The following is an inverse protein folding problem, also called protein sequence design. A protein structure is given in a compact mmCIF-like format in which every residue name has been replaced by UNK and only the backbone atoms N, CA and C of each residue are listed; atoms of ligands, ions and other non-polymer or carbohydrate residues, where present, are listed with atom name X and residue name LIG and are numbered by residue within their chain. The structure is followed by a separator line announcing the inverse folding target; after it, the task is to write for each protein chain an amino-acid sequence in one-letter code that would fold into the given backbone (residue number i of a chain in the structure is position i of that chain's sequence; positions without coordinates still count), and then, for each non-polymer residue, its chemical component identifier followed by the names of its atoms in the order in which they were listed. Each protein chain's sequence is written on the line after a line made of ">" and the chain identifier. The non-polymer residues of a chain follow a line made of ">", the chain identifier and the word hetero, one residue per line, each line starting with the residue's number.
data_IF_951498573321
#
_entry.id   IF_951498573321
#
_cell.length_a   1.000
_cell.length_b   1.000
_cell.length_c   1.000
_cell.angle_alpha   90.00
_cell.angle_beta   90.00
_cell.angle_gamma   90.00
#
_symmetry.space_group_name_H-M   'P 1'
#
loop_
_entity.id
_entity.type
_entity.pdbx_description
1 polymer ?
#
# COMPACT_ATOMS: atom_id res chain seq x y z
N UNK A 1 -18.38 -13.98 -4.90
CA UNK A 1 -17.20 -13.96 -5.06
C UNK A 1 -16.55 -13.46 -4.00
N UNK A 2 -16.87 -11.94 -3.91
CA UNK A 2 -16.61 -11.09 -2.79
C UNK A 2 -16.25 -12.25 -1.12
N UNK A 3 -17.04 -12.44 -1.09
CA UNK A 3 -17.07 -13.50 0.10
C UNK A 3 -15.82 -14.48 0.45
N UNK A 4 -15.97 -15.24 -1.02
CA UNK A 4 -14.60 -16.29 -0.99
C UNK A 4 -13.06 -15.73 -1.09
N UNK A 5 -13.39 -14.21 -1.72
CA UNK A 5 -12.19 -13.25 -1.32
C UNK A 5 -11.77 -13.45 0.31
N UNK A 6 -12.46 -12.55 1.06
CA UNK A 6 -12.65 -12.24 2.26
C UNK A 6 -12.27 -13.58 3.03
N UNK A 7 -13.14 -14.65 3.04
CA UNK A 7 -12.39 -15.99 3.36
C UNK A 7 -11.13 -15.91 3.44
N UNK A 8 -10.71 -16.32 1.80
CA UNK A 8 -9.49 -16.49 1.91
C UNK A 8 -8.07 -15.60 2.39
N UNK A 9 -8.47 -14.53 2.42
CA UNK A 9 -7.61 -13.24 2.74
C UNK A 9 -7.16 -13.55 4.18
N UNK A 10 -8.37 -14.09 5.40
CA UNK A 10 -8.72 -14.04 6.81
C UNK A 10 -8.11 -15.43 6.56
N UNK A 11 -8.06 -16.47 5.98
CA UNK A 11 -7.08 -17.39 6.19
C UNK A 11 -5.94 -17.27 5.80
N UNK A 12 -5.19 -16.77 5.16
CA UNK A 12 -3.79 -16.14 4.56
C UNK A 12 -3.37 -15.46 6.12
N UNK A 13 -4.39 -14.58 6.19
CA UNK A 13 -3.98 -13.35 7.68
C UNK A 13 -3.46 -14.35 8.90
N UNK A 14 -4.26 -15.43 9.21
CA UNK A 14 -4.17 -15.97 9.97
C UNK A 14 -2.55 -17.19 10.04
N UNK A 15 -2.75 -17.75 8.83
CA UNK A 15 -1.08 -18.16 8.52
C UNK A 15 -0.39 -17.65 8.40
N UNK A 16 -0.33 -16.31 8.32
CA UNK A 16 1.08 -15.79 8.39
C UNK A 16 1.30 -14.75 9.33
N UNK A 17 0.80 -15.23 10.49
CA UNK A 17 0.82 -14.53 11.77
C UNK A 17 2.54 -14.30 12.38
N UNK A 18 3.40 -15.80 11.66
CA UNK A 18 4.67 -15.65 12.32
C UNK A 18 5.33 -15.09 11.50
N UNK A 19 5.24 -14.72 9.97
CA UNK A 19 5.92 -14.37 8.50
C UNK A 19 6.01 -13.14 8.60
N UNK A 20 7.00 -12.75 7.76
CA UNK A 20 7.05 -11.54 7.21
C UNK A 20 6.07 -11.01 6.44
N UNK A 21 5.34 -9.64 6.50
CA UNK A 21 4.17 -9.00 6.00
C UNK A 21 3.81 -9.25 4.52
N UNK A 22 2.93 -9.60 4.20
CA UNK A 22 3.19 -9.96 2.21
C UNK A 22 2.25 -8.83 1.97
N UNK A 23 2.62 -7.69 0.97
CA UNK A 23 1.71 -7.06 0.27
C UNK A 23 0.78 -7.36 -0.65
N UNK A 24 1.09 -8.73 -1.34
CA UNK A 24 -0.15 -9.22 -2.40
C UNK A 24 -1.60 -9.33 -1.54
N UNK A 25 -0.91 -9.49 -0.16
CA UNK A 25 -2.59 -10.02 0.60
C UNK A 25 -3.08 -8.80 0.75
N UNK A 26 -2.34 -7.77 1.40
CA UNK A 26 -2.73 -6.60 1.67
C UNK A 26 -3.51 -5.96 0.29
N UNK A 27 -2.94 -6.00 -1.11
CA UNK A 27 -3.23 -5.26 -2.18
C UNK A 27 -4.26 -6.17 -2.38
N UNK A 28 -4.56 -7.44 -2.30
CA UNK A 28 -6.25 -8.42 -2.93
C UNK A 28 -6.64 -7.68 -1.56
N UNK A 29 -6.69 -7.70 0.20
CA UNK A 29 -7.74 -6.71 0.53
C UNK A 29 -8.28 -5.74 0.26
N UNK A 30 -7.26 -4.81 -0.40
CA UNK A 30 -7.73 -3.01 -1.00
C UNK A 30 -8.79 -3.48 -2.21
N UNK A 31 -8.38 -4.79 -3.01
CA UNK A 31 -9.51 -4.83 -3.85
C UNK A 31 -10.70 -5.45 -3.61
N UNK A 32 -10.64 -6.08 -2.49
CA UNK A 32 -11.81 -7.02 -1.48
C UNK A 32 -12.70 -5.80 -0.98
N UNK A 33 -12.08 -4.87 -0.47
CA UNK A 33 -12.68 -3.99 0.02
C UNK A 33 -13.49 -2.57 -1.01
N UNK A 34 -12.96 -2.29 -2.43
CA UNK A 34 -13.35 -2.04 -3.37
C UNK A 34 -15.15 -2.89 -4.07
N UNK A 35 -14.55 -4.20 -3.99
CA UNK A 35 -15.84 -4.81 -4.56
C UNK A 35 -16.59 -5.21 -3.93
N UNK A 36 -16.49 -5.15 -1.97
CA UNK A 36 -17.53 -5.10 -1.11
C UNK A 36 -18.51 -3.78 -1.07
N UNK A 37 -17.59 -2.71 -1.43
CA UNK A 37 -18.19 -1.18 -1.38
C UNK A 37 -18.94 -0.50 -2.85
N UNK A 38 -18.36 -1.10 -3.89
CA UNK A 38 -19.36 -0.70 -4.99
C UNK A 38 -19.95 -2.07 -5.50
N UNK A 39 -20.00 -3.23 -4.99
CA UNK A 39 -20.56 -4.06 -5.25
C UNK A 39 -22.26 -4.74 -5.71
N UNK A 40 -22.85 -3.61 -5.22
CA UNK A 40 -24.18 -3.38 -5.38
C UNK A 40 -25.36 -4.16 -4.24
N UNK A 41 -24.27 -4.59 -3.52
CA UNK A 41 -25.07 -5.45 -2.14
C UNK A 41 -24.93 -4.91 -0.59
N UNK A 42 -25.92 -4.08 -0.14
CA UNK A 42 -25.17 -2.89 0.98
C UNK A 42 -24.73 -3.99 1.95
N UNK A 43 -25.25 -5.20 1.94
CA UNK A 43 -24.79 -6.05 3.55
C UNK A 43 -22.93 -6.03 3.01
N UNK A 44 -22.65 -5.88 1.67
CA UNK A 44 -21.38 -6.10 1.48
C UNK A 44 -20.61 -4.73 2.11
N UNK A 45 -21.32 -3.45 1.87
CA UNK A 45 -20.53 -2.21 2.22
C UNK A 45 -20.41 -1.86 3.80
N UNK A 46 -21.37 -2.39 4.47
CA UNK A 46 -21.06 -2.61 6.03
C UNK A 46 -19.94 -3.53 6.51
N UNK A 47 -20.01 -4.57 5.99
CA UNK A 47 -19.07 -5.90 6.01
C UNK A 47 -17.68 -5.10 5.31
N UNK A 48 -17.47 -4.35 4.56
CA UNK A 48 -16.43 -3.41 3.98
C UNK A 48 -15.82 -2.66 5.06
N UNK A 49 -16.84 -1.53 6.01
CA UNK A 49 -16.46 -0.86 7.00
C UNK A 49 -15.89 -2.53 8.26
N UNK A 50 -16.44 -2.54 8.36
CA UNK A 50 -16.32 -3.92 9.50
C UNK A 50 -14.77 -4.64 9.45
N UNK A 51 -14.24 -4.95 8.57
CA UNK A 51 -13.18 -5.38 7.58
C UNK A 51 -11.76 -4.25 7.41
N UNK A 52 -11.83 -3.22 7.53
CA UNK A 52 -11.07 -2.03 7.13
C UNK A 52 -10.22 -1.79 8.39
N UNK A 53 -10.42 -2.04 9.61
CA UNK A 53 -9.53 -2.77 10.70
C UNK A 53 -8.02 -3.51 10.28
N UNK A 54 -8.65 -4.25 9.88
CA UNK A 54 -7.72 -5.90 9.37
C UNK A 54 -7.05 -5.26 8.41
N UNK A 55 -7.42 -4.36 7.22
CA UNK A 55 -6.53 -4.11 6.22
C UNK A 55 -5.49 -2.80 7.04
N UNK A 56 -6.36 -1.84 7.68
CA UNK A 56 -5.07 -1.05 8.50
C UNK A 56 -3.96 -1.36 9.17
N UNK A 57 -4.31 -2.33 9.80
CA UNK A 57 -3.49 -3.25 10.67
C UNK A 57 -2.23 -4.02 9.66
N UNK A 58 -2.71 -4.22 8.81
CA UNK A 58 -1.85 -4.97 7.64
C UNK A 58 -0.68 -3.98 7.08
N UNK A 59 -1.14 -2.98 6.43
CA UNK A 59 -0.62 -1.83 6.42
C UNK A 59 0.71 -1.55 7.40
N UNK A 60 -0.32 -1.36 8.56
CA UNK A 60 0.93 -0.75 9.69
C UNK A 60 2.19 -2.41 9.28
N UNK A 61 1.55 -3.14 9.79
CA UNK A 61 3.02 -4.49 10.04
C UNK A 61 3.70 -4.57 8.48
N UNK A 62 3.52 -3.78 7.63
CA UNK A 62 4.24 -3.77 6.32
C UNK A 62 5.01 -2.72 6.84
N UNK A 63 4.29 -1.45 7.29
CA UNK A 63 5.07 -0.22 7.21
C UNK A 63 6.01 -0.23 8.50
N UNK A 64 5.72 -1.23 9.56
CA UNK A 64 7.12 -1.44 10.88
C UNK A 64 8.00 -2.48 10.24
N UNK A 65 8.12 -3.14 9.05
CA UNK A 65 8.72 -3.95 9.10
C UNK A 65 9.76 -3.42 7.86
N UNK A 66 9.25 -2.77 7.14
CA UNK A 66 10.10 -1.57 5.88
C UNK A 66 10.72 -0.57 6.76
N UNK A 67 10.35 0.20 8.03
CA UNK A 67 11.13 0.77 8.87
C UNK A 67 12.25 0.06 9.58
N UNK A 68 11.82 -0.75 10.05
CA UNK A 68 13.19 -2.10 10.18
C UNK A 68 14.10 -2.77 9.47
N UNK A 69 13.49 -2.94 8.03
CA UNK A 69 14.16 -3.12 7.02
C UNK A 69 15.65 -1.54 6.70
N UNK A 70 14.93 -0.94 6.49
CA UNK A 70 15.19 1.02 6.83
C UNK A 70 16.89 0.90 7.52
N UNK A 71 16.49 1.06 9.11
CA UNK A 71 16.84 0.74 9.94
C UNK A 71 18.41 -0.27 9.91
N UNK A 72 17.81 -0.88 9.66
CA UNK A 72 19.01 -2.11 9.06
C UNK A 72 20.01 -2.19 8.41
N UNK A 73 19.58 -1.28 6.94
CA UNK A 73 20.01 -1.09 5.97
C UNK A 73 20.81 0.13 6.00
N UNK A 74 20.82 1.30 6.74
CA UNK A 74 20.93 2.56 6.81
C UNK A 74 22.41 2.75 6.91
N UNK A 75 23.56 1.25 7.35
CA UNK A 75 24.93 1.37 7.21
C UNK A 75 25.57 1.65 5.73
N UNK A 76 25.10 1.34 5.26
CA UNK A 76 25.88 1.21 3.46
C UNK A 76 24.92 1.46 2.02
N UNK A 77 23.94 2.13 1.79
CA UNK A 77 23.39 1.86 0.39
C UNK A 77 22.46 3.16 -0.16
N UNK A 78 22.99 4.42 0.24
CA UNK A 78 22.33 5.53 -0.43
C UNK A 78 22.28 6.26 -1.81
N UNK A 79 23.47 4.95 -2.16
CA UNK A 79 23.69 5.12 -3.82
C UNK A 79 23.60 3.99 -4.67
N UNK A 80 23.34 2.68 -4.19
CA UNK A 80 23.01 1.07 -4.40
C UNK A 80 21.75 0.96 -4.21
N UNK A 81 20.66 1.39 -4.37
CA UNK A 81 19.35 0.47 -4.29
C UNK A 81 19.25 -0.41 -5.75
N UNK A 82 19.13 -1.61 -4.84
CA UNK A 82 18.13 -2.45 -6.17
C UNK A 82 17.34 -2.42 -6.13
N UNK A 83 17.04 -2.09 -7.92
CA UNK A 83 15.70 -1.86 -8.21
C UNK A 83 14.55 -2.82 -7.75
N UNK A 84 14.92 -3.35 -7.35
CA UNK A 84 13.92 -4.92 -6.93
C UNK A 84 13.65 -4.25 -5.32
N UNK A 85 14.28 -3.52 -4.85
CA UNK A 85 13.58 -2.92 -3.52
C UNK A 85 13.47 -1.77 -3.55
N UNK A 86 13.90 -0.40 -4.82
CA UNK A 86 12.69 0.56 -5.15
C UNK A 86 11.41 0.01 -5.30
N UNK A 87 11.20 -0.84 -5.85
CA UNK A 87 9.90 -1.58 -6.83
C UNK A 87 9.01 -1.68 -5.38
N UNK A 88 9.32 -2.58 -4.66
CA UNK A 88 9.07 -2.98 -3.26
C UNK A 88 8.32 -1.53 -2.44
N UNK A 89 9.57 -0.69 -2.36
CA UNK A 89 8.64 0.47 -2.00
C UNK A 89 7.68 1.51 -2.43
N UNK A 90 8.28 1.34 -3.56
CA UNK A 90 6.82 2.01 -4.47
C UNK A 90 5.91 1.62 -4.43
N UNK A 91 5.63 0.10 -4.29
CA UNK A 91 4.54 -1.21 -4.27
C UNK A 91 3.49 -1.03 -2.40
N UNK A 92 4.81 -0.46 -1.53
CA UNK A 92 4.31 0.01 -0.28
C UNK A 92 3.60 0.93 -0.50
N UNK A 93 4.55 2.29 -0.73
CA UNK A 93 3.69 3.55 -0.81
C UNK A 93 2.70 3.52 -1.38
N UNK A 94 2.30 3.14 -2.69
CA UNK A 94 1.03 3.11 -3.19
C UNK A 94 -0.27 2.50 -2.56
N UNK A 95 0.47 1.08 -1.93
CA UNK A 95 -0.91 0.48 -1.32
C UNK A 95 -1.30 1.44 -0.08
N UNK A 96 -0.43 2.32 0.51
CA UNK A 96 -0.85 2.78 1.71
C UNK A 96 -1.71 3.91 0.93
N UNK A 97 -1.35 4.94 0.15
CA UNK A 97 -2.25 5.97 -0.81
C UNK A 97 -3.83 5.00 -0.78
N UNK A 98 -3.79 4.11 -1.54
CA UNK A 98 -4.86 2.95 -1.84
C UNK A 98 -5.64 2.83 -0.41
N UNK A 99 -5.15 2.34 0.18
CA UNK A 99 -5.78 2.00 1.34
C UNK A 99 -6.54 3.17 2.39
N UNK A 100 -5.73 3.99 2.14
CA UNK A 100 -6.27 5.55 2.56
C UNK A 100 -7.31 6.17 1.71
N UNK A 101 -7.34 6.10 0.73
CA UNK A 101 -8.13 6.63 -0.51
C UNK A 101 -9.56 5.64 -0.09
N UNK A 102 -9.44 4.77 -0.16
CA UNK A 102 -10.88 3.75 0.33
C UNK A 102 -11.45 3.60 1.75
N UNK A 103 -10.40 4.49 2.23
CA UNK A 103 -11.07 4.65 3.59
C UNK A 103 -11.88 5.67 3.85
N UNK A 104 -11.24 6.63 3.38
CA UNK A 104 -11.81 8.22 2.91
C UNK A 104 -12.96 8.10 2.30
N UNK A 105 -13.11 7.16 1.14
CA UNK A 105 -14.12 6.75 0.20
C UNK A 105 -15.36 6.14 1.47
N UNK A 106 -14.93 5.37 2.43
CA UNK A 106 -15.76 5.00 3.33
C UNK A 106 -16.46 6.44 4.36
N UNK A 107 -16.04 7.11 4.38
CA UNK A 107 -16.36 8.29 4.97
C UNK A 107 -17.42 9.22 4.25
N UNK A 108 -16.88 9.21 2.91
CA UNK A 108 -17.71 10.89 2.14
C UNK A 108 -18.62 10.09 1.14
N UNK A 109 -19.04 8.57 1.01
CA UNK A 109 -19.94 8.15 0.27
C UNK A 109 -20.83 7.22 1.35
N UNK A 110 -20.40 6.45 2.48
CA UNK A 110 -21.17 5.50 3.27
C UNK A 110 -21.26 6.55 4.67
N UNK A 111 -20.57 7.11 4.81
CA UNK A 111 -21.01 8.00 5.56
C UNK A 111 -20.28 7.00 7.49
N UNK A 112 -19.57 6.38 7.23
CA UNK A 112 -18.42 5.68 7.87
C UNK A 112 -17.34 6.74 8.80
N UNK A 113 -17.19 5.99 9.55
CA UNK A 113 -16.14 6.53 10.39
C UNK A 113 -14.81 6.30 9.68
N UNK A 114 -13.62 7.77 9.50
CA UNK A 114 -12.44 6.84 9.06
C UNK A 114 -11.47 5.93 10.20
N UNK A 115 -10.90 4.71 9.80
CA UNK A 115 -9.99 3.93 9.97
C UNK A 115 -8.96 3.88 10.25
N UNK A 116 -8.23 4.41 8.75
CA UNK A 116 -6.98 4.36 8.79
C UNK A 116 -6.39 6.46 8.53
N UNK A 117 -5.83 6.93 9.91
CA UNK A 117 -5.27 8.09 10.85
C UNK A 117 -4.97 8.60 8.77
N UNK A 118 -4.45 10.16 8.91
CA UNK A 118 -4.09 11.09 8.13
C UNK A 118 -2.59 10.42 8.31
N UNK A 119 -1.95 10.63 9.61
CA UNK A 119 -0.58 10.15 9.81
C UNK A 119 0.12 9.29 9.54
N UNK A 120 -0.71 8.37 9.07
CA UNK A 120 -0.65 7.16 8.17
C UNK A 120 0.11 7.49 6.92
N UNK A 121 0.02 8.25 6.42
CA UNK A 121 0.34 8.75 5.21
C UNK A 121 1.87 9.62 5.05
N UNK A 122 2.65 9.32 6.03
CA UNK A 122 3.97 9.89 6.33
C UNK A 122 4.94 10.07 5.35
N UNK A 123 5.24 9.05 4.38
CA UNK A 123 5.43 8.86 3.16
C UNK A 123 5.48 9.87 1.99
N UNK A 124 6.54 10.12 1.20
CA UNK A 124 6.20 11.41 0.08
C UNK A 124 5.23 10.59 -0.92
N UNK A 125 4.62 11.16 -1.61
CA UNK A 125 3.63 10.52 -2.56
C UNK A 125 4.40 9.45 -3.68
N UNK A 126 3.49 8.88 -4.04
CA UNK A 126 4.12 7.60 -5.11
C UNK A 126 4.29 8.41 -6.25
N UNK A 127 5.82 7.64 -6.77
CA UNK A 127 6.40 8.86 -8.07
C UNK A 127 5.59 8.65 -9.34
N UNK A 128 5.82 9.66 -9.95
CA UNK A 128 4.89 9.68 -11.46
C UNK A 128 4.95 8.08 -12.29
N UNK A 129 4.17 8.22 -13.02
CA UNK A 129 3.58 7.31 -13.75
C UNK A 129 4.90 7.07 -14.94
N UNK A 130 5.32 8.19 -15.41
CA UNK A 130 6.42 7.99 -16.09
C UNK A 130 7.33 6.93 -15.34
N UNK A 131 8.30 7.93 -14.49
CA UNK A 131 8.92 6.57 -13.92
C UNK A 131 8.51 5.18 -13.66
N UNK A 132 7.09 5.09 -12.83
CA UNK A 132 6.79 3.85 -12.30
C UNK A 132 6.88 2.73 -13.81
N UNK A 133 6.45 3.46 -15.08
CA UNK A 133 6.52 2.40 -16.40
C UNK A 133 7.58 2.06 -16.66
N UNK A 134 9.24 2.66 -16.55
CA UNK A 134 10.21 2.29 -16.84
C UNK A 134 10.37 0.60 -16.43
N UNK A 135 10.89 -0.03 -17.76
CA UNK A 135 10.94 -1.55 -17.87
C UNK A 135 12.29 -1.89 -17.50
N UNK A 136 13.22 -0.84 -17.55
CA UNK A 136 14.72 -2.00 -17.37
C UNK A 136 15.68 -0.59 -16.17
N UNK A 137 16.61 -1.62 -15.48
CA UNK A 137 17.10 -0.79 -14.50
C UNK A 137 17.95 0.15 -15.17
N UNK A 138 18.47 0.09 -16.21
CA UNK A 138 19.32 1.26 -16.65
C UNK A 138 18.45 2.09 -17.08
N UNK A 139 17.54 2.18 -17.41
CA UNK A 139 16.71 3.05 -17.82
C UNK A 139 16.08 3.93 -16.57
N UNK A 140 15.91 3.23 -15.49
CA UNK A 140 15.34 4.07 -14.53
C UNK A 140 16.64 4.25 -13.38
N UNK A 141 17.93 3.93 -13.28
CA UNK A 141 18.87 4.78 -12.70
C UNK A 141 19.11 6.15 -13.63
N UNK A 142 19.21 6.26 -15.03
CA UNK A 142 19.35 7.18 -15.62
C UNK A 142 17.75 8.39 -15.74
N UNK A 143 16.70 7.89 -15.39
CA UNK A 143 15.66 8.87 -15.15
C UNK A 143 15.96 9.38 -13.58
N UNK A 144 16.03 8.52 -12.10
CA UNK A 144 16.56 9.18 -11.42
C UNK A 144 18.01 10.26 -11.26
N UNK A 145 18.47 10.07 -11.55
CA UNK A 145 19.59 11.29 -12.15
C UNK A 145 18.77 12.42 -12.79
N UNK A 146 18.05 11.89 -13.74
CA UNK A 146 17.80 13.56 -14.45
C UNK A 146 16.45 14.08 -13.72
N UNK A 147 15.96 13.28 -12.94
CA UNK A 147 15.28 13.72 -11.90
C UNK A 147 15.02 15.17 -10.74
N UNK A 148 16.47 14.77 -10.41
CA UNK A 148 17.40 15.59 -9.50
C UNK A 148 17.81 16.65 -10.24
N UNK A 149 17.37 17.24 -11.30
CA UNK A 149 17.51 18.63 -12.21
C UNK A 149 16.70 19.08 -11.89
N UNK A 150 14.77 18.76 -11.43
CA UNK A 150 14.09 19.66 -11.50
C UNK A 150 13.72 19.45 -9.96
N UNK A 151 14.82 20.39 -9.35
CA UNK A 151 14.33 20.85 -7.79
C UNK A 151 12.84 21.87 -8.14
N UNK A 152 11.97 21.44 -7.35
CA UNK A 152 10.55 22.34 -7.08
C UNK A 152 10.79 23.78 -7.76
N UNK A 153 10.25 24.31 -8.26
CA UNK A 153 10.13 25.49 -8.47
C UNK A 153 8.39 25.65 -7.56
N UNK A 154 8.18 26.05 -6.27
CA UNK A 154 7.23 26.10 -5.42
C UNK A 154 6.53 27.42 -6.43
#
# INVERSE_FOLDING_TARGET
>A
MQEFLRRAIRIQLERSQTLAPSICVAQASVLNQIGMMYGGDLRFAECAHETMAQLATQCRKIASFSANLAKSSLAEHAVSQDWQAWIRAQLEIRLFYCAWLIDSQQVGFFAFSSTIPIDFLQSPMPVNERVWGISTTETWKHSLTEGMGCKYTW
#
